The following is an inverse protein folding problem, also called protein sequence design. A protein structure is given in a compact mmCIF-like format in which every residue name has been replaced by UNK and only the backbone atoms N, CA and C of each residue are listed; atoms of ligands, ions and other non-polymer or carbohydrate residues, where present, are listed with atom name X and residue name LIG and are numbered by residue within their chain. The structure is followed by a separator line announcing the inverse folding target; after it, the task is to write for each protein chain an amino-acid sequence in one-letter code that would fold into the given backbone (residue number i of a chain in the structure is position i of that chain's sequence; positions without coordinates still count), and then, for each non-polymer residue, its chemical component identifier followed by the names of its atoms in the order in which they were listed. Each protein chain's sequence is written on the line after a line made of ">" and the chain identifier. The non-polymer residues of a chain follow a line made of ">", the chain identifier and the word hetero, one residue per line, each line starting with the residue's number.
data_IF_367472500589
#
_entry.id   IF_367472500589
#
_cell.length_a   1.000
_cell.length_b   1.000
_cell.length_c   1.000
_cell.angle_alpha   90.00
_cell.angle_beta   90.00
_cell.angle_gamma   90.00
#
_symmetry.space_group_name_H-M   'P 1'
#
loop_
_entity.id
_entity.type
_entity.pdbx_description
1 polymer ?
#
# COMPACT_ATOMS: atom_id res chain seq x y z
N UNK A 1 -17.93 1.09 1.74
CA UNK A 1 -16.38 0.41 0.98
C UNK A 1 -15.95 1.70 0.03
N UNK A 2 -14.76 1.84 0.55
CA UNK A 2 -14.30 3.09 -0.87
C UNK A 2 -13.36 2.26 -1.40
N UNK A 3 -13.79 2.63 -3.17
CA UNK A 3 -12.26 1.58 -3.95
C UNK A 3 -11.64 3.13 -5.02
N UNK A 4 -10.75 2.60 -4.69
CA UNK A 4 -8.91 3.34 -5.23
C UNK A 4 -9.10 2.81 -6.56
N UNK A 5 -9.14 3.52 -7.74
CA UNK A 5 -8.60 2.82 -9.23
C UNK A 5 -7.65 3.70 -9.40
N UNK A 6 -6.22 2.87 -10.41
CA UNK A 6 -5.13 3.82 -10.76
C UNK A 6 -5.25 4.08 -11.88
N UNK A 7 -4.80 5.68 -11.54
CA UNK A 7 -5.19 6.36 -12.71
C UNK A 7 -4.57 6.81 -13.54
N UNK A 8 -4.22 5.58 -14.57
CA UNK A 8 -3.11 5.33 -15.88
C UNK A 8 -3.16 6.68 -16.45
N UNK A 9 -4.09 7.41 -17.16
CA UNK A 9 -3.77 8.21 -17.84
C UNK A 9 -3.09 9.59 -17.31
N UNK A 10 -2.81 9.99 -16.25
CA UNK A 10 -1.94 10.41 -15.46
C UNK A 10 -0.64 10.24 -14.95
N UNK A 11 -0.69 8.54 -14.78
CA UNK A 11 0.69 8.14 -13.72
C UNK A 11 1.13 7.31 -14.78
N UNK A 12 0.42 6.70 -15.77
CA UNK A 12 1.19 5.07 -16.37
C UNK A 12 1.52 4.27 -15.57
N UNK A 13 2.93 3.68 -15.82
CA UNK A 13 2.91 2.28 -14.99
C UNK A 13 3.44 2.67 -13.51
N UNK A 14 3.54 4.10 -13.47
CA UNK A 14 3.40 4.63 -11.58
C UNK A 14 1.91 4.34 -11.27
N UNK A 15 0.93 4.50 -12.11
CA UNK A 15 -0.53 4.81 -11.03
C UNK A 15 -0.75 3.24 -10.03
N UNK A 16 -0.76 2.20 -10.01
CA UNK A 16 -0.42 1.05 -8.92
C UNK A 16 -0.20 1.76 -7.51
N UNK A 17 1.12 2.52 -7.83
CA UNK A 17 1.64 2.82 -6.46
C UNK A 17 1.42 4.22 -6.39
N UNK A 18 0.57 4.95 -7.12
CA UNK A 18 0.17 6.19 -6.48
C UNK A 18 -0.94 5.76 -5.81
N UNK A 19 -2.07 5.04 -6.74
CA UNK A 19 -2.90 4.43 -5.71
C UNK A 19 -2.87 3.74 -4.26
N UNK A 20 -1.85 3.44 -4.28
CA UNK A 20 -1.26 2.43 -2.65
C UNK A 20 -0.82 3.68 -1.97
N UNK A 21 -0.95 4.79 -2.18
CA UNK A 21 -0.12 5.94 -1.13
C UNK A 21 -1.46 6.52 -0.74
N UNK A 22 -2.57 6.76 -1.91
CA UNK A 22 -4.14 7.20 -1.50
C UNK A 22 -4.52 6.06 -0.27
N UNK A 23 -4.50 5.20 -0.74
CA UNK A 23 -5.12 3.69 0.19
C UNK A 23 -4.77 3.50 1.57
N UNK A 24 -2.94 4.31 1.78
CA UNK A 24 -2.16 4.66 2.96
C UNK A 24 -3.08 5.64 3.48
N UNK A 25 -3.11 6.47 2.84
CA UNK A 25 -3.68 7.91 3.36
C UNK A 25 -4.86 7.93 4.08
N UNK A 26 -6.10 7.49 3.38
CA UNK A 26 -6.93 6.71 3.23
C UNK A 26 -7.52 6.03 5.23
N UNK A 27 -6.61 4.86 5.03
CA UNK A 27 -6.72 4.06 6.50
C UNK A 27 -6.51 4.39 7.39
N UNK A 28 -7.27 3.75 8.76
CA UNK A 28 -6.51 4.30 9.54
C UNK A 28 -5.70 3.27 10.41
N UNK A 29 -5.08 1.88 10.04
CA UNK A 29 -4.40 0.63 10.15
C UNK A 29 -4.53 0.19 8.65
N UNK A 30 -3.44 -0.49 8.33
CA UNK A 30 -3.02 -1.31 7.51
C UNK A 30 -3.03 -2.45 7.81
N UNK A 31 -3.24 -3.62 6.96
CA UNK A 31 -2.70 -5.07 7.39
C UNK A 31 -2.69 -5.50 6.34
N UNK A 32 -0.99 -5.61 6.64
CA UNK A 32 -0.06 -6.55 5.03
C UNK A 32 0.00 -8.00 5.56
N UNK A 33 0.03 -8.36 4.46
CA UNK A 33 -0.13 -10.21 4.13
C UNK A 33 1.06 -9.85 3.66
N UNK A 34 2.23 -10.40 4.82
CA UNK A 34 3.86 -10.45 3.26
C UNK A 34 4.21 -11.70 3.37
N UNK A 35 4.70 -12.08 2.50
CA UNK A 35 5.34 -13.78 2.17
C UNK A 35 6.89 -13.48 2.45
N UNK A 36 7.27 -12.16 2.19
CA UNK A 36 8.82 -11.10 2.78
C UNK A 36 9.79 -11.24 1.47
N UNK A 37 9.34 -11.49 0.47
CA UNK A 37 9.62 -11.16 -1.43
C UNK A 37 9.27 -10.36 -1.52
N UNK A 38 7.39 -10.03 -1.68
CA UNK A 38 6.80 -9.13 -2.43
C UNK A 38 7.28 -7.63 -2.42
N UNK A 39 8.01 -7.36 -3.16
CA UNK A 39 8.36 -5.61 -3.80
C UNK A 39 7.07 -4.67 -3.50
N UNK A 40 5.58 -5.15 -4.10
CA UNK A 40 4.64 -4.45 -3.67
C UNK A 40 4.01 -4.04 -2.53
N UNK A 41 4.28 -5.42 -1.88
CA UNK A 41 3.92 -5.23 -0.33
C UNK A 41 4.67 -4.88 0.77
N UNK A 42 5.85 -4.99 0.30
CA UNK A 42 7.44 -4.29 1.11
C UNK A 42 7.02 -2.74 0.49
N UNK A 43 7.01 -2.33 -0.59
CA UNK A 43 6.86 -0.54 -0.52
C UNK A 43 5.30 0.26 -0.05
N UNK A 44 4.49 -1.05 0.27
CA UNK A 44 3.19 -0.35 1.31
C UNK A 44 3.51 -0.39 2.56
N UNK A 45 4.03 -1.59 3.30
CA UNK A 45 4.81 -1.19 4.46
C UNK A 45 6.14 0.02 4.40
N UNK A 46 6.92 0.42 3.88
CA UNK A 46 7.86 1.45 4.19
C UNK A 46 6.57 2.59 4.00
N UNK A 47 5.48 2.94 3.11
CA UNK A 47 4.94 4.05 3.00
C UNK A 47 3.81 4.35 3.79
N UNK A 48 3.63 3.08 4.85
CA UNK A 48 2.80 3.33 5.62
C UNK A 48 3.93 4.06 7.71
N UNK A 49 4.89 3.50 7.48
CA UNK A 49 5.65 3.97 8.15
C UNK A 49 6.18 5.70 7.75
N UNK A 50 6.37 5.28 6.40
CA UNK A 50 6.91 7.44 6.32
C UNK A 50 5.85 8.26 6.68
N UNK A 51 4.52 7.49 6.53
CA UNK A 51 3.49 8.51 6.89
C UNK A 51 2.50 8.45 7.89
N UNK A 52 3.64 7.69 9.37
CA UNK A 52 3.08 7.69 10.43
C UNK A 52 1.76 6.71 10.53
N UNK A 53 1.63 6.08 10.06
CA UNK A 53 0.08 4.76 9.43
C UNK A 53 0.35 4.08 10.50
N UNK A 54 -0.65 2.82 11.31
CA UNK A 54 -0.25 1.65 12.08
C UNK A 54 -0.20 0.96 10.61
N UNK A 55 0.92 0.21 10.84
CA UNK A 55 0.68 -1.32 9.76
C UNK A 55 0.58 -2.67 10.74
N UNK A 56 0.31 -3.69 10.50
CA UNK A 56 -0.13 -5.12 11.08
C UNK A 56 0.58 -6.18 9.97
N UNK A 57 1.65 -6.90 10.01
CA UNK A 57 2.38 -7.07 8.95
C UNK A 57 1.50 -9.05 9.23
N UNK A 58 1.46 -9.78 8.25
CA UNK A 58 1.20 -11.09 9.10
C UNK A 58 1.85 -11.70 8.08
N UNK A 59 2.85 -12.49 8.74
CA UNK A 59 3.67 -13.41 7.75
C UNK A 59 3.13 -15.21 7.76
N UNK A 60 3.15 -15.52 6.65
CA UNK A 60 2.67 -17.00 6.53
C UNK A 60 3.87 -18.03 7.06
N UNK A 61 3.65 -18.20 8.05
CA UNK A 61 5.50 -19.49 8.72
C UNK A 61 5.16 -20.89 7.43
#
# INVERSE_FOLDING_TARGET
>A
MTEFLPEYKKYSRSAPLKRNLQIIAYADEVLAFWDGESHGTKYVIENCKKQNKQVKIFKKI
#
